data_IF_989466594574
#
_entry.id   IF_989466594574
#
_cell.length_a   1.000
_cell.length_b   1.000
_cell.length_c   1.000
_cell.angle_alpha   90.00
_cell.angle_beta   90.00
_cell.angle_gamma   90.00
#
_symmetry.space_group_name_H-M   'P 1'
#
loop_
_entity.id
_entity.type
_entity.pdbx_description
1 polymer ?
#
# COMPACT_ATOMS: atom_id res chain seq x y z
N UNK A 1 -1.77 4.35 -27.95
CA UNK A 1 -1.26 5.31 -27.42
C UNK A 1 -1.96 6.30 -27.74
N UNK A 2 -3.10 6.33 -26.47
CA UNK A 2 -4.03 7.80 -26.75
C UNK A 2 -4.11 8.35 -25.72
N UNK A 3 -4.41 9.86 -25.64
CA UNK A 3 -4.34 10.25 -24.12
C UNK A 3 -5.49 10.16 -23.49
N UNK A 4 -5.61 9.27 -22.35
CA UNK A 4 -7.10 9.35 -21.79
C UNK A 4 -7.07 9.83 -20.05
N UNK A 5 -8.15 10.07 -19.67
CA UNK A 5 -8.28 11.29 -18.47
C UNK A 5 -9.37 10.74 -17.60
N UNK A 6 -9.25 10.86 -16.49
CA UNK A 6 -9.89 9.71 -15.40
C UNK A 6 -10.86 10.82 -15.22
N UNK A 7 -12.65 11.04 -14.90
CA UNK A 7 -13.58 12.14 -15.25
C UNK A 7 -14.68 11.17 -13.82
N UNK A 8 -14.48 9.89 -13.65
CA UNK A 8 -15.13 9.28 -12.77
C UNK A 8 -16.50 9.72 -12.42
N UNK A 9 -17.48 9.32 -13.26
CA UNK A 9 -18.94 9.67 -14.22
C UNK A 9 -19.76 8.52 -14.61
N UNK A 10 -19.52 7.16 -13.95
CA UNK A 10 -19.86 6.19 -14.58
C UNK A 10 -21.01 6.30 -13.10
N UNK A 11 -22.41 5.12 -14.32
CA UNK A 11 -23.50 5.17 -13.09
C UNK A 11 -23.09 4.51 -11.78
N UNK A 12 -23.55 4.82 -11.00
CA UNK A 12 -23.32 3.78 -9.46
C UNK A 12 -24.69 2.83 -9.91
N UNK A 13 -24.51 1.52 -10.05
CA UNK A 13 -25.12 -0.01 -9.54
C UNK A 13 -24.40 -1.21 -8.75
N UNK A 14 -25.56 -1.33 -8.07
CA UNK A 14 -25.46 -2.22 -6.99
C UNK A 14 -25.10 -3.70 -7.42
N UNK A 15 -23.92 -4.46 -6.51
CA UNK A 15 -24.07 -6.03 -6.70
C UNK A 15 -25.00 -6.63 -6.17
N UNK A 16 -24.84 -7.32 -7.12
CA UNK A 16 -26.64 -8.76 -6.55
C UNK A 16 -25.75 -10.17 -6.38
N UNK A 17 -25.79 -10.49 -5.07
CA UNK A 17 -25.34 -12.13 -5.27
C UNK A 17 -26.84 -12.88 -5.23
N UNK A 18 -26.62 -13.56 -5.80
CA UNK A 18 -28.03 -14.91 -5.34
C UNK A 18 -27.45 -15.84 -4.97
N UNK A 19 -27.96 -16.17 -4.09
CA UNK A 19 -27.82 -17.72 -3.48
C UNK A 19 -28.86 -18.60 -3.27
N UNK A 20 -28.11 -19.91 -4.45
CA UNK A 20 -29.82 -20.67 -4.22
C UNK A 20 -29.48 -21.88 -3.45
N UNK A 21 -30.18 -22.13 -2.46
CA UNK A 21 -30.69 -23.81 -1.40
C UNK A 21 -31.43 -24.07 -2.39
N UNK A 22 -30.88 -25.60 -2.23
CA UNK A 22 -31.42 -26.81 -3.52
C UNK A 22 -31.48 -28.17 -3.19
N UNK A 23 -31.81 -28.80 -3.33
CA UNK A 23 -31.77 -30.23 -3.15
C UNK A 23 -32.67 -30.79 -1.86
N UNK A 24 -32.32 -32.01 -1.20
CA UNK A 24 -33.21 -31.88 -0.06
C UNK A 24 -32.77 -32.11 1.04
N UNK A 25 -32.94 -30.85 2.16
CA UNK A 25 -32.95 -30.50 3.27
C UNK A 25 -33.26 -31.44 4.40
N UNK A 26 -32.60 -31.59 5.29
CA UNK A 26 -32.42 -32.16 6.51
C UNK A 26 -32.22 -31.52 7.63
N UNK A 27 -33.17 -31.73 8.85
CA UNK A 27 -32.83 -31.19 10.09
C UNK A 27 -31.45 -31.35 10.47
N UNK A 28 -30.74 -30.28 11.04
CA UNK A 28 -29.67 -30.12 10.95
C UNK A 28 -28.49 -30.21 10.62
N UNK A 29 -28.64 -29.51 8.86
CA UNK A 29 -28.03 -30.08 8.01
C UNK A 29 -27.68 -27.87 8.21
N UNK A 30 -26.26 -27.60 7.64
CA UNK A 30 -26.04 -26.24 7.78
C UNK A 30 -25.21 -25.89 6.61
N UNK A 31 -25.85 -24.11 6.39
CA UNK A 31 -25.49 -23.65 5.38
C UNK A 31 -24.99 -22.86 5.63
N UNK A 32 -23.44 -22.15 4.91
CA UNK A 32 -22.61 -21.32 5.36
C UNK A 32 -22.16 -19.93 4.53
N UNK A 33 -22.21 -18.89 4.38
CA UNK A 33 -21.76 -18.00 3.63
C UNK A 33 -20.54 -17.05 4.67
N UNK A 34 -19.79 -17.47 3.92
CA UNK A 34 -18.07 -16.37 4.59
C UNK A 34 -17.56 -15.45 3.65
N UNK A 35 -17.79 -13.86 4.60
CA UNK A 35 -16.58 -12.89 3.91
C UNK A 35 -16.01 -12.72 4.86
N UNK A 36 -14.60 -11.85 3.82
CA UNK A 36 -13.43 -11.65 4.76
C UNK A 36 -13.04 -12.63 5.85
N UNK A 37 -13.05 -14.17 5.57
CA UNK A 37 -12.88 -15.12 6.40
C UNK A 37 -13.18 -15.54 7.59
N UNK A 38 -14.50 -14.60 7.84
CA UNK A 38 -15.57 -14.89 8.81
C UNK A 38 -17.09 -15.40 8.31
N UNK A 39 -17.52 -16.40 8.76
CA UNK A 39 -18.52 -17.09 8.93
C UNK A 39 -19.39 -17.07 9.32
N UNK A 40 -21.10 -16.64 8.98
CA UNK A 40 -22.11 -17.02 9.24
C UNK A 40 -22.71 -18.19 9.06
N UNK A 41 -23.25 -19.16 9.77
CA UNK A 41 -23.69 -20.57 9.73
C UNK A 41 -25.27 -20.35 10.12
N UNK A 42 -26.11 -21.09 10.00
CA UNK A 42 -27.14 -21.49 9.51
C UNK A 42 -27.50 -22.89 9.63
N UNK A 43 -28.05 -23.51 11.41
CA UNK A 43 -28.31 -24.82 10.95
C UNK A 43 -30.09 -25.04 10.86
N UNK A 44 -30.49 -26.24 10.13
CA UNK A 44 -31.72 -26.14 9.26
C UNK A 44 -32.74 -26.52 10.54
N UNK A 45 -33.43 -25.89 11.32
CA UNK A 45 -34.49 -26.32 12.28
C UNK A 45 -35.94 -27.05 11.73
N UNK A 46 -36.21 -26.98 10.28
CA UNK A 46 -36.71 -27.92 9.37
C UNK A 46 -36.33 -28.31 8.20
N UNK A 47 -36.85 -29.52 7.94
CA UNK A 47 -36.50 -30.00 6.38
C UNK A 47 -37.03 -29.52 5.18
N UNK A 48 -36.76 -27.85 5.16
CA UNK A 48 -37.37 -27.13 3.85
C UNK A 48 -36.32 -25.99 3.24
N UNK A 49 -36.21 -25.63 2.24
CA UNK A 49 -35.28 -24.31 1.50
C UNK A 49 -35.79 -23.44 2.17
N UNK A 50 -37.35 -23.33 2.47
CA UNK A 50 -37.70 -21.97 3.03
C UNK A 50 -36.92 -21.80 4.34
N UNK A 51 -37.50 -22.59 4.85
CA UNK A 51 -36.03 -22.50 6.75
C UNK A 51 -34.94 -22.25 6.38
N UNK A 52 -34.18 -22.77 5.90
CA UNK A 52 -32.84 -22.14 5.06
C UNK A 52 -32.49 -21.06 4.82
N UNK A 53 -33.20 -20.36 4.12
CA UNK A 53 -33.58 -19.25 3.24
C UNK A 53 -33.72 -18.15 4.15
N UNK A 54 -34.54 -18.39 5.13
CA UNK A 54 -35.35 -17.37 5.86
C UNK A 54 -33.79 -17.43 7.23
N UNK A 55 -33.58 -18.59 7.53
CA UNK A 55 -32.54 -19.26 8.32
C UNK A 55 -30.76 -17.73 8.43
N UNK A 56 -30.39 -18.51 7.01
CA UNK A 56 -29.46 -17.43 6.88
C UNK A 56 -29.71 -15.99 6.83
N UNK A 57 -31.02 -15.55 6.52
CA UNK A 57 -31.06 -14.06 6.07
C UNK A 57 -31.16 -13.25 7.33
N UNK A 58 -31.61 -14.13 8.62
CA UNK A 58 -31.90 -13.67 9.34
C UNK A 58 -30.53 -13.41 10.11
N UNK A 59 -29.86 -14.67 9.95
CA UNK A 59 -28.34 -14.35 10.76
C UNK A 59 -27.21 -13.31 10.41
N UNK A 60 -27.38 -13.06 8.77
CA UNK A 60 -26.58 -12.10 8.07
C UNK A 60 -26.99 -11.42 8.12
N UNK A 61 -28.21 -10.56 8.46
CA UNK A 61 -29.03 -9.88 8.98
C UNK A 61 -28.68 -9.14 10.26
N UNK A 62 -28.40 -10.08 11.33
CA UNK A 62 -28.26 -9.85 12.97
C UNK A 62 -27.45 -8.58 13.02
N UNK A 63 -27.60 -8.05 14.27
CA UNK A 63 -26.74 -6.64 14.79
C UNK A 63 -25.34 -7.88 15.04
N UNK A 64 -25.52 -8.81 15.38
CA UNK A 64 -24.23 -9.68 16.27
C UNK A 64 -23.35 -10.56 15.10
N UNK A 65 -23.58 -9.67 13.24
CA UNK A 65 -23.48 -10.42 12.73
C UNK A 65 -22.14 -9.94 12.30
N UNK A 66 -21.01 -10.58 11.31
CA UNK A 66 -19.75 -9.30 11.43
C UNK A 66 -20.06 -7.85 10.25
N UNK A 67 -19.07 -7.12 10.65
CA UNK A 67 -19.12 -5.49 9.79
C UNK A 67 -19.73 -5.88 8.62
N UNK A 68 -18.49 -6.83 7.92
CA UNK A 68 -18.66 -6.88 6.71
C UNK A 68 -20.10 -7.65 6.07
N UNK A 69 -21.06 -8.35 6.49
CA UNK A 69 -22.16 -8.87 6.43
C UNK A 69 -23.51 -7.57 6.15
N UNK A 70 -23.30 -6.44 6.99
CA UNK A 70 -24.15 -6.04 7.62
C UNK A 70 -23.66 -4.45 6.62
N UNK A 71 -22.93 -4.69 5.95
CA UNK A 71 -22.67 -3.63 4.55
C UNK A 71 -24.02 -4.05 3.33
N UNK A 72 -24.30 -5.47 3.42
CA UNK A 72 -25.20 -6.02 2.51
C UNK A 72 -26.35 -6.18 2.68
N UNK A 73 -27.94 -5.33 2.08
CA UNK A 73 -29.04 -6.05 2.30
C UNK A 73 -29.26 -7.22 2.08
N UNK A 74 -29.58 -7.90 2.79
CA UNK A 74 -30.25 -9.71 2.39
C UNK A 74 -31.46 -9.82 2.86
N UNK A 75 -32.19 -10.39 1.34
CA UNK A 75 -33.46 -10.57 1.30
C UNK A 75 -33.95 -12.18 1.09
N UNK A 76 -34.72 -12.72 1.82
CA UNK A 76 -35.43 -14.37 1.23
C UNK A 76 -36.09 -13.91 0.17
N UNK A 77 -36.27 -14.77 -1.01
CA UNK A 77 -36.45 -14.87 -2.15
C UNK A 77 -36.61 -16.50 -2.60
N UNK A 78 -36.82 -17.36 -1.58
CA UNK A 78 -36.81 -18.70 -2.03
C UNK A 78 -37.49 -19.50 -3.20
N UNK A 79 -36.44 -20.03 -3.96
CA UNK A 79 -35.20 -20.92 -3.17
C UNK A 79 -33.69 -20.07 -2.86
N UNK A 80 -33.94 -18.71 -3.22
CA UNK A 80 -32.69 -17.67 -2.98
C UNK A 80 -33.01 -16.76 -1.63
N UNK A 81 -31.33 -17.06 -1.79
CA UNK A 81 -31.11 -15.57 -0.73
C UNK A 81 -30.49 -14.78 -1.68
N UNK A 82 -30.88 -13.31 -1.67
CA UNK A 82 -30.09 -12.31 -2.25
C UNK A 82 -29.57 -11.18 -1.78
N UNK A 83 -28.60 -11.08 -1.53
CA UNK A 83 -27.48 -9.94 -1.37
C UNK A 83 -27.05 -8.69 -1.91
N UNK A 84 -27.87 -7.62 -1.93
CA UNK A 84 -27.96 -6.32 -2.12
C UNK A 84 -26.70 -5.66 -1.79
N UNK A 85 -25.71 -5.42 -2.60
CA UNK A 85 -24.71 -4.64 -1.74
C UNK A 85 -25.41 -2.75 -1.95
N UNK A 86 -24.21 -1.47 -1.42
CA UNK A 86 -24.38 -0.35 -1.84
C UNK A 86 -23.95 0.01 -3.24
N UNK A 87 -24.49 0.68 -3.39
CA UNK A 87 -24.42 0.99 -4.95
C UNK A 87 -23.16 1.36 -5.41
N UNK A 88 -22.38 1.15 -6.33
CA UNK A 88 -20.98 1.06 -6.82
C UNK A 88 -19.77 0.47 -5.94
N UNK A 89 -20.20 -0.49 -4.69
CA UNK A 89 -19.08 -0.75 -3.77
C UNK A 89 -19.39 -2.58 -3.92
N UNK A 90 -18.30 -3.24 -4.59
CA UNK A 90 -17.81 -4.54 -4.63
C UNK A 90 -18.52 -5.43 -3.31
N UNK A 91 -18.69 -6.57 -3.58
CA UNK A 91 -18.19 -7.57 -2.35
C UNK A 91 -17.98 -8.85 -2.64
N UNK A 92 -17.04 -9.72 -2.16
CA UNK A 92 -17.14 -11.44 -1.88
C UNK A 92 -17.58 -11.58 -1.19
N UNK A 93 -18.43 -12.25 -0.99
CA UNK A 93 -18.88 -13.88 -0.61
C UNK A 93 -18.48 -15.12 -0.67
N UNK A 94 -18.71 -16.16 -0.41
CA UNK A 94 -18.54 -18.06 -0.29
C UNK A 94 -19.61 -18.51 -0.01
N UNK A 95 -19.58 -19.53 -0.43
CA UNK A 95 -20.80 -20.23 0.71
C UNK A 95 -20.14 -21.72 0.64
N UNK A 96 -20.81 -22.40 1.85
CA UNK A 96 -20.58 -23.65 1.84
C UNK A 96 -21.47 -24.78 2.81
N UNK A 97 -21.68 -25.83 2.94
CA UNK A 97 -22.68 -26.86 3.53
C UNK A 97 -22.23 -28.29 3.89
N UNK A 98 -22.56 -28.16 5.20
CA UNK A 98 -22.51 -29.65 5.65
C UNK A 98 -23.95 -30.39 5.68
N UNK A 99 -23.73 -31.02 4.81
CA UNK A 99 -25.30 -31.64 4.02
C UNK A 99 -24.98 -32.87 3.01
N UNK A 100 -25.83 -34.06 3.09
CA UNK A 100 -25.55 -35.03 2.79
C UNK A 100 -26.51 -34.85 1.05
N UNK A 101 -27.44 -34.53 0.81
CA UNK A 101 -28.55 -33.86 -0.13
C UNK A 101 -28.53 -32.64 -0.47
N UNK A 102 -28.86 -31.84 0.55
CA UNK A 102 -29.14 -29.97 0.39
C UNK A 102 -27.98 -29.55 -0.34
N UNK A 103 -28.19 -28.85 -1.11
CA UNK A 103 -26.96 -27.83 -1.77
C UNK A 103 -26.69 -26.38 -2.16
N UNK A 104 -25.51 -25.62 -2.41
CA UNK A 104 -25.72 -23.95 -1.71
C UNK A 104 -24.97 -23.87 -3.30
N UNK A 105 -25.49 -22.35 -4.08
CA UNK A 105 -24.53 -22.27 -5.15
C UNK A 105 -24.47 -20.75 -4.99
N UNK A 106 -23.89 -19.93 -5.49
CA UNK A 106 -23.99 -18.67 -5.36
C UNK A 106 -23.19 -17.98 -6.94
N UNK A 107 -24.09 -17.09 -7.20
CA UNK A 107 -23.87 -16.46 -8.39
C UNK A 107 -24.14 -15.04 -8.86
N UNK A 108 -22.71 -14.10 -9.01
CA UNK A 108 -23.05 -12.88 -9.06
C UNK A 108 -24.04 -12.21 -10.14
N UNK A 109 -25.37 -11.93 -9.78
CA UNK A 109 -26.14 -11.72 -10.95
C UNK A 109 -26.22 -10.08 -11.36
N UNK A 110 -25.46 -8.64 -10.79
CA UNK A 110 -25.30 -8.16 -11.15
C UNK A 110 -24.02 -7.40 -10.67
N UNK A 111 -23.47 -7.18 -11.38
CA UNK A 111 -21.81 -6.46 -10.90
C UNK A 111 -21.42 -5.49 -10.06
N UNK A 112 -21.09 -4.86 -9.45
CA UNK A 112 -21.06 -3.40 -8.79
C UNK A 112 -20.02 -2.68 -9.63
N UNK A 113 -20.64 -1.88 -10.32
CA UNK A 113 -19.72 -0.53 -10.81
C UNK A 113 -20.16 1.14 -10.30
N UNK A 114 -19.80 1.98 -11.15
CA UNK A 114 -19.44 3.32 -10.67
C UNK A 114 -18.54 3.90 -10.53
N UNK A 115 -18.68 5.58 -10.09
CA UNK A 115 -17.78 6.57 -10.35
C UNK A 115 -16.32 6.03 -10.17
N UNK A 116 -16.22 5.02 -8.96
CA UNK A 116 -14.98 4.59 -8.39
C UNK A 116 -14.35 3.26 -8.76
N UNK A 117 -14.37 3.35 -10.06
CA UNK A 117 -14.68 1.96 -10.74
C UNK A 117 -13.27 1.96 -11.92
N UNK A 118 -12.34 2.47 -11.71
CA UNK A 118 -11.32 2.29 -13.03
C UNK A 118 -11.39 1.35 -14.40
N UNK A 119 -11.63 0.12 -14.68
CA UNK A 119 -12.72 -0.91 -15.50
C UNK A 119 -14.28 -0.61 -15.93
N UNK A 120 -14.03 0.81 -15.47
CA UNK A 120 -15.43 1.43 -15.99
C UNK A 120 -15.23 2.49 -17.19
N UNK A 121 -15.32 1.90 -18.83
CA UNK A 121 -15.23 3.10 -19.61
C UNK A 121 -15.98 4.31 -19.39
N UNK A 122 -17.30 4.20 -18.62
CA UNK A 122 -17.42 5.80 -19.24
C UNK A 122 -16.99 6.88 -17.41
N UNK A 123 -16.19 6.15 -16.79
CA UNK A 123 -15.51 7.25 -16.38
C UNK A 123 -14.20 7.47 -16.76
N UNK A 124 -13.83 7.19 -18.19
CA UNK A 124 -12.95 7.99 -18.97
C UNK A 124 -13.37 9.17 -20.38
N UNK A 125 -12.66 9.81 -19.99
CA UNK A 125 -13.10 11.26 -21.38
C UNK A 125 -13.04 10.33 -22.84
N UNK A 126 -12.41 9.42 -23.20
CA UNK A 126 -12.61 8.56 -24.44
C UNK A 126 -13.54 7.75 -24.36
N UNK A 127 -14.39 7.58 -23.35
CA UNK A 127 -15.46 6.39 -23.17
C UNK A 127 -14.73 5.11 -23.41
N UNK A 128 -13.27 4.63 -22.65
CA UNK A 128 -12.45 3.26 -23.27
C UNK A 128 -11.40 3.50 -21.63
N UNK A 129 -11.40 2.31 -21.62
CA UNK A 129 -10.43 1.84 -19.95
C UNK A 129 -9.11 2.27 -20.91
N UNK A 130 -8.11 2.33 -20.05
CA UNK A 130 -6.78 2.84 -20.43
C UNK A 130 -6.27 1.33 -20.89
N UNK A 131 -5.44 1.20 -22.23
CA UNK A 131 -4.89 0.30 -22.49
C UNK A 131 -3.14 0.34 -22.77
N UNK A 132 -2.76 -0.77 -23.34
CA UNK A 132 -1.28 -0.46 -23.32
C UNK A 132 -0.81 0.56 -23.97
N UNK A 133 0.41 1.23 -23.48
CA UNK A 133 1.20 2.28 -23.93
C UNK A 133 0.45 3.72 -24.10
N UNK A 134 -0.88 4.07 -23.61
CA UNK A 134 -1.36 4.89 -23.18
C UNK A 134 -1.04 5.92 -22.28
N UNK A 135 -1.06 7.22 -22.59
CA UNK A 135 -0.87 8.27 -21.48
C UNK A 135 -2.11 8.67 -20.30
N UNK A 136 -1.93 8.23 -19.04
CA UNK A 136 -3.34 8.60 -18.42
C UNK A 136 -3.22 9.82 -17.60
N UNK A 137 -4.19 10.51 -17.69
CA UNK A 137 -4.00 11.82 -16.51
C UNK A 137 -5.22 11.26 -15.82
N UNK A 138 -5.14 11.96 -14.40
CA UNK A 138 -6.18 11.92 -13.07
C UNK A 138 -5.89 13.14 -12.45
N UNK A 139 -6.63 13.93 -12.70
CA UNK A 139 -6.27 15.51 -12.43
C UNK A 139 -8.14 16.19 -12.69
N UNK A 140 -8.20 17.35 -12.29
CA UNK A 140 -9.16 17.95 -11.86
C UNK A 140 -10.53 17.76 -11.17
N UNK A 141 -10.48 16.41 -10.38
CA UNK A 141 -11.22 15.83 -10.18
C UNK A 141 -11.22 15.44 -8.83
N UNK A 142 -12.54 15.39 -7.32
CA UNK A 142 -11.86 14.45 -6.05
C UNK A 142 -12.67 13.17 -5.76
N UNK A 143 -13.19 12.59 -7.24
CA UNK A 143 -13.31 11.54 -7.41
C UNK A 143 -12.79 10.25 -7.00
N UNK A 144 -12.70 9.40 -6.44
CA UNK A 144 -11.61 9.00 -5.91
C UNK A 144 -11.48 7.36 -7.05
N UNK A 145 -10.54 6.52 -7.12
CA UNK A 145 -10.59 5.16 -7.60
C UNK A 145 -10.14 4.38 -6.75
N UNK A 146 -11.23 3.43 -6.23
CA UNK A 146 -11.25 2.60 -5.14
C UNK A 146 -11.65 1.45 -5.19
N UNK A 147 -12.35 0.81 -6.86
CA UNK A 147 -12.67 -0.48 -7.32
C UNK A 147 -11.92 -0.73 -8.48
N UNK A 148 -11.94 -2.28 -9.36
CA UNK A 148 -11.77 -1.82 -10.34
C UNK A 148 -10.31 -2.10 -10.41
N UNK A 149 -9.32 -2.38 -9.61
CA UNK A 149 -7.93 -2.03 -9.80
C UNK A 149 -6.66 -3.13 -9.79
N UNK A 150 -7.31 -4.32 -10.46
CA UNK A 150 -6.66 -5.14 -11.10
C UNK A 150 -6.71 -4.81 -12.40
N UNK A 151 -5.43 -4.13 -12.97
CA UNK A 151 -5.14 -3.82 -14.01
C UNK A 151 -3.71 -4.22 -14.45
N UNK A 152 -3.34 -5.44 -13.81
CA UNK A 152 -2.04 -5.97 -13.67
C UNK A 152 -1.39 -6.64 -14.97
N UNK A 153 -2.28 -6.30 -16.01
CA UNK A 153 -2.41 -6.55 -17.75
C UNK A 153 -1.53 -6.02 -18.06
N UNK A 154 -2.09 -4.21 -17.85
CA UNK A 154 -1.93 -3.26 -18.41
C UNK A 154 -0.79 -2.51 -18.48
N UNK A 155 0.06 -2.12 -19.78
CA UNK A 155 1.47 -1.77 -19.05
C UNK A 155 1.48 -0.05 -19.95
N UNK A 156 1.11 0.81 -19.02
CA UNK A 156 0.92 2.60 -19.72
C UNK A 156 2.38 2.97 -20.04
N UNK A 157 2.16 4.24 -21.11
CA UNK A 157 3.12 4.89 -21.34
C UNK A 157 3.60 5.85 -19.87
N UNK A 158 2.73 6.57 -19.77
CA UNK A 158 2.74 7.51 -18.37
C UNK A 158 1.52 7.07 -17.34
N UNK A 159 1.77 7.56 -16.49
CA UNK A 159 0.36 7.54 -15.34
C UNK A 159 0.67 9.14 -14.68
N UNK A 160 -0.22 9.87 -14.80
CA UNK A 160 0.21 11.32 -14.07
C UNK A 160 -1.22 11.71 -13.31
N UNK A 161 -0.92 11.59 -11.83
CA UNK A 161 -1.45 12.53 -11.02
C UNK A 161 -1.44 13.64 -10.58
N UNK A 162 -2.41 14.81 -10.98
CA UNK A 162 -2.05 16.08 -10.50
C UNK A 162 -2.23 16.57 -8.99
N UNK A 163 -1.78 17.33 -8.80
CA UNK A 163 -2.16 17.94 -7.45
C UNK A 163 -3.53 18.40 -7.31
N UNK A 164 -3.59 18.79 -8.41
CA UNK A 164 -5.56 19.25 -8.33
C UNK A 164 -6.83 17.78 -8.08
N UNK A 165 -6.06 17.27 -7.97
CA UNK A 165 -6.49 15.43 -8.07
C UNK A 165 -6.86 15.36 -6.24
N UNK A 166 -7.58 15.18 -5.55
CA UNK A 166 -8.73 15.64 -3.97
C UNK A 166 -8.97 14.25 -3.55
N UNK A 167 -9.03 13.43 -5.14
CA UNK A 167 -9.83 11.83 -4.01
C UNK A 167 -8.92 11.24 -4.02
N UNK A 168 -8.72 9.81 -3.71
CA UNK A 168 -8.12 8.62 -3.17
C UNK A 168 -7.77 7.52 -4.17
N UNK A 169 -6.46 7.09 -4.41
CA UNK A 169 -6.22 6.18 -5.14
C UNK A 169 -6.21 4.53 -4.47
N UNK A 170 -6.98 4.16 -4.55
CA UNK A 170 -6.91 2.46 -3.52
C UNK A 170 -7.40 2.51 -1.76
N UNK A 171 -7.49 1.46 -1.49
CA UNK A 171 -8.46 1.58 -0.16
C UNK A 171 -7.66 1.34 0.95
N UNK A 172 -8.00 1.90 2.16
CA UNK A 172 -7.13 1.86 3.20
C UNK A 172 -6.55 0.38 3.41
N UNK A 173 -5.97 -0.02 5.13
CA UNK A 173 -5.74 -1.31 4.92
C UNK A 173 -6.77 -1.78 5.97
N UNK A 174 -7.33 -0.82 6.74
CA UNK A 174 -8.52 -0.97 7.61
C UNK A 174 -9.88 0.05 7.63
N UNK A 175 -10.55 -0.53 7.11
CA UNK A 175 -12.29 -0.38 6.35
C UNK A 175 -12.18 0.64 7.52
N UNK A 176 -13.11 2.24 6.98
CA UNK A 176 -13.93 3.03 8.07
C UNK A 176 -15.40 2.43 9.21
N UNK A 177 -15.52 0.80 8.64
CA UNK A 177 -16.38 0.51 9.29
C UNK A 177 -16.12 -0.99 10.42
N UNK A 178 -15.09 -0.90 10.77
CA UNK A 178 -14.43 -1.54 11.71
C UNK A 178 -13.73 -3.13 11.42
N UNK A 179 -13.28 -3.28 10.15
CA UNK A 179 -12.79 -4.74 9.55
C UNK A 179 -11.32 -4.08 8.89
N UNK A 180 -10.71 -5.10 8.75
CA UNK A 180 -9.71 -5.19 7.77
C UNK A 180 -10.22 -5.62 6.22
N UNK A 181 -9.66 -4.51 5.55
CA UNK A 181 -9.97 -4.08 4.46
C UNK A 181 -9.31 -5.56 3.51
N UNK A 182 -10.50 -6.15 2.56
CA UNK A 182 -10.46 -7.55 1.65
C UNK A 182 -10.65 -7.31 0.92
N UNK A 183 -10.85 -6.16 0.45
CA UNK A 183 -10.53 -6.08 -1.90
C UNK A 183 -9.28 -5.43 -1.98
N UNK A 184 -9.05 -5.60 -3.29
CA UNK A 184 -8.19 -4.75 -3.59
C UNK A 184 -7.42 -3.59 -3.05
N UNK A 185 -6.54 -3.22 -2.48
CA UNK A 185 -6.09 -1.98 -1.87
C UNK A 185 -5.10 -1.13 -2.47
N UNK A 186 -4.80 -1.52 -3.81
CA UNK A 186 -3.43 -1.36 -4.91
C UNK A 186 -4.19 -1.35 -6.18
N UNK A 187 -3.91 0.12 -6.92
CA UNK A 187 -3.79 -0.22 -8.12
C UNK A 187 -2.81 -1.03 -8.83
N UNK A 188 -3.46 -1.97 -9.21
CA UNK A 188 -2.21 -2.78 -10.13
C UNK A 188 -2.04 -2.90 -11.42
N UNK A 189 -1.01 -1.61 -11.52
CA UNK A 189 -0.82 -1.43 -13.16
C UNK A 189 0.78 -0.94 -13.19
N UNK A 190 0.70 -1.73 -14.62
CA UNK A 190 2.41 -1.23 -15.16
C UNK A 190 2.22 0.16 -15.68
N UNK A 191 3.64 1.09 -15.47
CA UNK A 191 3.67 2.43 -16.11
C UNK A 191 5.21 2.42 -16.37
N UNK A 192 5.85 2.99 -17.38
CA UNK A 192 7.40 3.29 -17.47
C UNK A 192 7.20 4.61 -16.58
N UNK A 193 6.56 5.64 -16.46
CA UNK A 193 6.74 6.63 -16.20
C UNK A 193 5.29 7.10 -15.32
N UNK A 194 6.09 7.30 -14.11
CA UNK A 194 4.31 7.94 -12.68
C UNK A 194 5.07 8.94 -12.23
N UNK A 195 4.27 10.16 -12.41
CA UNK A 195 4.78 11.40 -11.91
C UNK A 195 3.24 12.04 -11.29
N UNK A 196 3.33 12.71 -9.59
CA UNK A 196 2.24 12.80 -8.61
C UNK A 196 2.48 13.94 -8.57
N UNK A 197 1.37 14.20 -7.86
CA UNK A 197 1.43 16.10 -7.52
C UNK A 197 2.01 17.19 -8.14
N UNK A 198 1.70 16.55 -9.90
CA UNK A 198 2.03 18.18 -10.45
C UNK A 198 1.68 18.69 -10.72
N UNK A 199 1.75 20.10 -10.93
CA UNK A 199 1.03 21.28 -11.17
C UNK A 199 0.28 21.87 -10.17
N UNK A 200 -0.52 22.75 -9.61
CA UNK A 200 -1.12 23.41 -8.98
C UNK A 200 -2.33 22.37 -7.82
N UNK A 201 -2.80 22.98 -6.53
CA UNK A 201 -3.65 21.83 -5.76
C UNK A 201 -3.36 21.35 -4.64
N UNK A 202 -3.44 20.70 -3.53
CA UNK A 202 -3.64 20.21 -2.61
C UNK A 202 -2.81 19.12 -2.23
N UNK A 203 -2.89 17.90 -3.57
CA UNK A 203 -2.51 16.63 -3.58
C UNK A 203 -3.78 16.06 -3.33
N UNK A 204 -3.52 14.58 -3.29
CA UNK A 204 -4.18 13.38 -2.49
C UNK A 204 -3.32 12.95 -1.21
N UNK A 205 -4.65 12.82 -0.35
CA UNK A 205 -4.11 12.25 0.97
C UNK A 205 -3.38 10.55 1.17
N UNK A 206 -4.18 9.89 -0.07
CA UNK A 206 -3.70 8.85 -0.25
C UNK A 206 -3.81 8.25 -1.71
N UNK A 207 -2.87 7.08 -1.96
CA UNK A 207 -2.08 6.89 -3.46
C UNK A 207 -1.63 5.57 -3.11
N UNK A 208 -2.44 4.48 -3.69
CA UNK A 208 -1.52 3.25 -3.48
C UNK A 208 -1.65 2.78 -5.08
N UNK A 209 -0.85 2.22 -5.47
CA UNK A 209 -0.24 2.08 -6.61
C UNK A 209 1.38 0.62 -6.77
N UNK A 210 0.48 -0.34 -7.62
CA UNK A 210 1.66 -1.75 -7.15
C UNK A 210 1.58 -1.20 -8.75
N UNK A 211 2.61 -1.32 -9.32
CA UNK A 211 3.57 -1.08 -10.53
C UNK A 211 4.16 -2.69 -10.90
N UNK A 212 3.55 -3.79 -10.12
CA UNK A 212 4.23 -4.96 -10.41
C UNK A 212 5.67 -5.44 -10.52
N UNK A 213 5.84 -5.92 -11.73
CA UNK A 213 7.64 -6.00 -12.74
C UNK A 213 7.84 -4.62 -13.60
N UNK A 214 6.75 -4.14 -14.03
CA UNK A 214 7.10 -2.97 -15.13
C UNK A 214 8.28 -2.27 -14.64
N UNK A 215 9.37 -1.54 -15.73
CA UNK A 215 10.12 -1.41 -15.15
C UNK A 215 9.90 0.33 -14.97
N UNK A 216 9.76 1.24 -14.07
CA UNK A 216 9.32 2.54 -13.64
C UNK A 216 10.55 3.82 -13.19
N UNK A 217 9.61 4.73 -13.72
CA UNK A 217 10.33 5.74 -12.71
C UNK A 217 9.38 6.84 -12.32
N UNK A 218 9.66 6.80 -10.57
CA UNK A 218 8.81 7.14 -10.22
C UNK A 218 9.08 8.91 -9.53
N UNK A 219 8.40 10.03 -10.04
CA UNK A 219 8.40 11.11 -9.02
C UNK A 219 7.49 11.78 -8.43
N UNK A 220 7.34 11.80 -6.89
CA UNK A 220 6.58 12.46 -6.46
C UNK A 220 6.93 14.13 -5.78
N UNK A 221 5.72 14.77 -6.74
CA UNK A 221 6.30 15.98 -6.74
C UNK A 221 5.49 16.92 -5.57
N UNK A 222 4.07 16.53 -5.22
CA UNK A 222 3.42 16.94 -4.00
C UNK A 222 2.89 16.37 -3.42
N UNK A 223 2.66 14.91 -2.73
CA UNK A 223 1.35 14.80 -1.81
C UNK A 223 0.79 15.43 -0.81
N UNK A 224 -0.73 15.10 -0.72
CA UNK A 224 -1.42 15.53 -0.23
C UNK A 224 -1.11 14.75 1.28
N UNK A 225 -1.38 15.76 2.53
CA UNK A 225 -1.32 15.26 3.93
C UNK A 225 -2.16 13.82 3.84
N UNK A 226 -1.16 12.91 4.49
CA UNK A 226 -1.57 11.41 4.62
C UNK A 226 -2.93 11.35 5.25
N UNK A 227 -3.52 10.63 4.53
CA UNK A 227 -5.31 10.16 5.36
C UNK A 227 -4.65 9.27 5.96
N UNK A 228 -4.56 7.99 5.82
CA UNK A 228 -4.05 6.88 6.57
C UNK A 228 -3.09 7.32 7.78
N UNK A 229 -3.42 7.17 9.06
CA UNK A 229 -2.62 7.75 9.91
C UNK A 229 -1.36 6.72 10.15
N UNK A 230 0.25 6.99 10.73
CA UNK A 230 0.99 6.62 10.35
C UNK A 230 1.94 5.88 9.38
N UNK A 231 1.02 6.38 8.13
CA UNK A 231 1.52 5.52 6.57
C UNK A 231 1.55 6.95 5.75
N UNK A 232 2.67 7.01 4.89
CA UNK A 232 2.59 7.89 4.07
C UNK A 232 1.77 7.81 2.93
N UNK A 233 1.30 9.05 2.17
CA UNK A 233 0.12 9.37 1.51
C UNK A 233 0.67 8.97 -0.07
N UNK A 234 1.52 8.45 -0.85
CA UNK A 234 1.97 7.80 -1.59
C UNK A 234 2.74 6.35 -0.72
N UNK A 235 2.20 5.18 -1.41
CA UNK A 235 2.66 3.80 -1.24
C UNK A 235 2.67 3.47 -2.46
N UNK A 236 4.15 3.36 -3.00
CA UNK A 236 4.36 1.81 -4.12
C UNK A 236 4.57 0.88 -3.82
N UNK A 237 4.30 -0.42 -4.38
CA UNK A 237 4.82 -1.43 -5.10
C UNK A 237 5.35 -1.18 -6.27
N UNK A 238 6.55 -2.11 -6.46
CA UNK A 238 7.18 -2.85 -7.65
C UNK A 238 8.42 -3.42 -7.43
N UNK A 239 8.77 -4.20 -8.46
CA UNK A 239 10.34 -5.21 -8.49
C UNK A 239 11.18 -4.93 -9.19
N UNK A 240 11.27 -3.54 -10.26
CA UNK A 240 11.87 -2.72 -11.35
C UNK A 240 11.83 -1.41 -10.86
N UNK A 241 11.76 -0.57 -10.11
CA UNK A 241 11.79 0.89 -10.13
C UNK A 241 13.56 1.06 -9.96
N UNK A 242 13.34 1.86 -11.37
CA UNK A 242 14.51 2.95 -11.71
C UNK A 242 14.77 3.74 -10.61
N UNK A 243 14.19 4.69 -10.60
CA UNK A 243 14.00 5.97 -9.72
C UNK A 243 12.91 5.83 -8.91
N UNK A 244 12.67 6.04 -7.62
CA UNK A 244 11.78 6.74 -6.73
C UNK A 244 12.22 8.17 -6.09
N UNK A 245 11.81 9.16 -6.72
CA UNK A 245 11.96 10.27 -5.96
C UNK A 245 10.89 10.92 -5.46
N UNK A 246 11.22 11.79 -4.13
CA UNK A 246 10.19 12.67 -3.74
C UNK A 246 10.99 14.02 -3.19
N UNK A 247 10.03 14.36 -3.84
CA UNK A 247 10.70 16.12 -3.66
C UNK A 247 9.59 17.24 -2.30
N UNK A 248 8.37 16.84 -2.24
CA UNK A 248 7.73 17.50 -1.17
C UNK A 248 6.54 16.30 -0.93
N UNK A 249 5.94 16.28 0.02
CA UNK A 249 4.92 15.20 0.27
C UNK A 249 6.19 14.07 1.40
N UNK A 250 5.18 13.30 1.91
CA UNK A 250 5.16 11.62 2.06
C UNK A 250 5.17 10.37 1.06
N UNK A 251 5.86 9.56 0.67
CA UNK A 251 6.17 8.60 0.14
C UNK A 251 6.72 7.48 0.56
N UNK A 252 6.21 6.26 0.02
CA UNK A 252 7.16 4.61 0.48
C UNK A 252 6.89 3.97 -0.14
N UNK A 253 7.84 2.69 -0.03
CA UNK A 253 8.14 1.42 -1.16
C UNK A 253 7.79 0.63 -0.35
N UNK A 254 7.06 -0.44 -0.02
CA UNK A 254 6.56 -1.38 0.51
C UNK A 254 6.84 -1.41 2.11
N UNK A 255 5.60 -0.68 2.34
CA UNK A 255 5.47 -0.03 3.66
C UNK A 255 4.63 -1.10 4.67
N UNK A 256 4.34 -2.01 4.43
CA UNK A 256 3.20 -3.18 5.10
C UNK A 256 4.21 -4.03 5.14
N UNK A 257 3.96 -4.69 6.52
CA UNK A 257 4.73 -5.96 6.58
C UNK A 257 4.05 -7.19 5.98
N UNK A 258 5.13 -7.67 5.17
CA UNK A 258 4.89 -8.65 4.02
C UNK A 258 4.63 -8.45 2.45
N UNK A 259 4.72 -7.12 2.75
CA UNK A 259 4.95 -5.99 1.06
C UNK A 259 6.25 -6.43 0.49
N UNK A 260 6.64 -6.34 -0.67
CA UNK A 260 8.06 -6.27 -1.39
C UNK A 260 8.26 -5.39 -2.15
N UNK A 261 9.11 -4.72 -2.60
CA UNK A 261 9.62 -4.10 -3.26
C UNK A 261 11.25 -3.72 -3.79
N UNK A 262 11.59 -3.37 -4.97
CA UNK A 262 12.76 -2.83 -5.18
C UNK A 262 12.84 -1.46 -5.57
N UNK A 263 13.85 -0.67 -5.79
CA UNK A 263 14.37 0.03 -6.33
C UNK A 263 16.07 0.74 -6.45
N UNK A 264 16.33 1.03 -7.85
CA UNK A 264 17.79 1.26 -7.93
C UNK A 264 18.39 2.50 -7.59
N UNK A 265 17.72 3.34 -7.16
CA UNK A 265 18.01 4.85 -6.99
C UNK A 265 16.58 5.38 -6.25
N UNK A 266 16.76 5.46 -4.69
CA UNK A 266 15.53 6.31 -4.14
C UNK A 266 15.77 7.88 -3.65
N UNK A 267 15.59 8.87 -4.28
CA UNK A 267 15.66 10.26 -3.88
C UNK A 267 14.75 11.45 -3.11
N UNK A 268 15.66 11.99 -1.79
CA UNK A 268 14.46 12.49 -0.64
C UNK A 268 15.15 14.17 -0.99
N UNK A 269 13.99 15.21 -1.52
CA UNK A 269 14.36 16.34 -1.50
C UNK A 269 14.17 16.99 -0.05
N UNK A 270 14.74 18.13 0.04
CA UNK A 270 14.63 18.78 1.75
C UNK A 270 13.11 18.97 2.20
N UNK A 271 12.14 18.38 1.39
CA UNK A 271 11.00 18.95 1.85
C UNK A 271 9.97 17.56 1.82
N UNK A 272 10.87 16.64 1.42
CA UNK A 272 10.46 15.03 1.10
C UNK A 272 10.07 14.31 2.52
N UNK A 273 9.17 13.32 2.33
CA UNK A 273 9.69 12.27 3.66
C UNK A 273 9.62 11.30 2.95
N UNK A 274 10.31 10.14 3.33
CA UNK A 274 10.76 8.68 2.54
C UNK A 274 10.45 7.42 3.51
N UNK A 275 9.54 6.72 3.45
CA UNK A 275 9.18 5.42 4.66
C UNK A 275 9.96 4.28 3.66
N UNK A 276 10.97 3.39 3.82
CA UNK A 276 11.32 1.84 2.77
C UNK A 276 11.35 1.19 3.60
N UNK A 277 10.05 0.25 3.85
CA UNK A 277 9.87 -0.50 4.79
C UNK A 277 10.50 -2.06 4.76
N UNK A 278 10.25 -3.27 5.63
CA UNK A 278 11.46 -3.92 5.76
C UNK A 278 11.55 -4.67 4.35
N UNK A 279 10.53 -5.29 3.56
CA UNK A 279 10.35 -6.21 2.52
C UNK A 279 11.08 -5.53 1.31
N UNK A 280 11.36 -4.27 1.50
CA UNK A 280 12.15 -3.48 0.15
C UNK A 280 13.54 -4.20 -0.16
N UNK A 281 13.95 -3.33 -1.27
CA UNK A 281 15.43 -3.81 -1.59
C UNK A 281 16.09 -2.97 -2.30
N UNK A 282 16.73 -1.26 -1.84
CA UNK A 282 17.08 -0.91 -2.14
C UNK A 282 18.35 -0.45 -2.66
N UNK A 283 19.15 -0.35 -3.95
CA UNK A 283 20.89 -0.06 -3.75
C UNK A 283 21.25 1.14 -3.24
N UNK A 284 20.63 2.18 -4.01
CA UNK A 284 21.11 4.18 -3.62
C UNK A 284 20.22 4.91 -3.10
N UNK A 285 20.80 5.06 -1.95
CA UNK A 285 19.50 6.35 -1.25
C UNK A 285 19.99 7.79 -1.10
N UNK A 286 19.33 8.47 -1.52
CA UNK A 286 20.15 9.85 -1.58
C UNK A 286 19.32 11.02 -0.71
N UNK A 287 19.48 11.41 0.57
CA UNK A 287 18.20 12.30 1.35
C UNK A 287 18.96 13.55 1.67
N UNK A 288 18.32 14.47 1.74
CA UNK A 288 18.35 15.91 1.86
C UNK A 288 17.72 15.88 3.41
N UNK A 289 16.20 15.28 3.24
CA UNK A 289 14.89 15.41 3.92
C UNK A 289 14.79 14.45 5.20
N UNK A 290 13.62 13.61 4.74
CA UNK A 290 13.57 12.86 6.20
C UNK A 290 13.32 11.55 5.34
N UNK A 291 14.24 10.36 5.79
CA UNK A 291 14.15 8.89 5.32
C UNK A 291 13.81 8.31 6.60
N UNK A 292 12.81 7.37 6.78
CA UNK A 292 12.85 5.47 7.61
C UNK A 292 12.97 4.63 6.49
N UNK A 293 14.17 4.04 6.92
CA UNK A 293 14.75 2.81 6.35
C UNK A 293 14.68 1.56 7.28
N UNK A 294 14.29 0.74 6.94
CA UNK A 294 13.91 -0.88 7.40
C UNK A 294 14.52 -1.36 6.61
N UNK A 295 14.88 -1.22 5.08
CA UNK A 295 15.20 -2.82 4.35
C UNK A 295 16.58 -2.18 4.17
N UNK A 296 17.50 -3.24 3.20
CA UNK A 296 18.94 -3.20 3.05
C UNK A 296 19.19 -2.65 1.95
N UNK A 297 20.38 -1.25 2.03
CA UNK A 297 20.59 -0.61 1.09
C UNK A 297 22.33 -0.50 1.14
N UNK A 298 22.34 -0.68 -0.14
CA UNK A 298 23.71 -0.84 -0.59
C UNK A 298 24.73 0.42 -0.53
N UNK A 299 23.92 1.89 -0.91
CA UNK A 299 24.59 2.85 -0.51
C UNK A 299 23.84 4.22 0.03
N UNK A 300 23.71 4.56 1.01
CA UNK A 300 23.15 5.78 1.80
C UNK A 300 23.84 6.34 1.65
N UNK A 301 23.36 7.61 1.08
CA UNK A 301 23.88 9.29 1.41
C UNK A 301 23.24 9.95 2.02
N UNK A 302 23.41 10.44 3.39
CA UNK A 302 22.87 11.67 3.95
C UNK A 302 23.44 13.19 3.69
N UNK A 303 22.76 14.17 2.68
CA UNK A 303 23.16 15.28 2.53
C UNK A 303 23.13 16.08 3.75
N UNK A 304 21.77 16.54 3.97
CA UNK A 304 21.31 16.94 5.19
C UNK A 304 19.62 16.45 5.64
N UNK A 305 19.56 17.00 6.54
CA UNK A 305 17.87 16.60 7.17
C UNK A 305 18.22 15.07 8.40
N UNK A 306 17.16 14.33 8.25
CA UNK A 306 17.40 13.18 9.46
C UNK A 306 17.23 11.99 8.84
N UNK A 307 17.85 10.81 8.84
CA UNK A 307 17.95 9.87 8.21
C UNK A 307 17.15 8.62 9.27
N UNK A 308 16.58 7.92 9.36
CA UNK A 308 16.59 6.94 10.63
C UNK A 308 16.70 5.35 9.76
N UNK A 309 17.71 4.80 10.07
CA UNK A 309 17.79 2.85 10.13
C UNK A 309 17.47 2.35 11.40
N UNK A 310 16.70 1.34 10.77
CA UNK A 310 16.01 0.15 11.72
C UNK A 310 15.75 -0.88 11.77
N UNK A 311 15.86 -1.72 12.80
CA UNK A 311 16.14 -3.13 12.88
C UNK A 311 16.59 -3.99 12.56
N UNK A 312 17.28 -4.79 11.43
CA UNK A 312 18.18 -5.46 11.00
C UNK A 312 18.80 -5.13 9.37
N UNK A 313 17.81 -3.55 9.01
CA UNK A 313 18.80 -3.07 7.87
C UNK A 313 20.48 -2.97 7.93
N UNK A 314 20.83 -3.73 6.60
CA UNK A 314 21.81 -3.48 6.70
C UNK A 314 22.87 -2.45 5.57
N UNK A 315 23.76 -1.30 5.67
CA UNK A 315 24.36 -0.54 5.13
C UNK A 315 25.44 -0.75 4.32
N UNK A 316 25.40 -1.07 3.25
CA UNK A 316 27.17 -1.63 2.43
C UNK A 316 27.64 -0.21 2.56
N UNK A 317 27.71 1.03 2.19
CA UNK A 317 27.83 2.10 2.03
C UNK A 317 27.65 3.31 2.90
N UNK A 318 27.75 3.60 4.14
CA UNK A 318 26.94 5.02 4.91
C UNK A 318 27.86 6.37 4.48
N UNK A 319 27.11 7.39 3.51
CA UNK A 319 27.87 8.55 3.28
C UNK A 319 27.05 9.85 4.23
N UNK A 320 27.58 10.62 4.90
CA UNK A 320 26.91 11.11 6.06
C UNK A 320 27.85 12.55 5.49
N UNK A 321 27.25 13.57 4.37
CA UNK A 321 27.82 14.74 4.38
C UNK A 321 27.45 15.89 5.22
N UNK A 322 26.51 16.30 5.64
CA UNK A 322 25.65 16.40 6.23
C UNK A 322 24.56 15.97 7.39
N UNK A 323 23.86 17.00 7.79
CA UNK A 323 22.62 16.45 8.68
C UNK A 323 22.87 15.03 9.99
N UNK A 324 21.90 14.31 9.97
CA UNK A 324 22.08 13.38 11.06
C UNK A 324 21.81 12.12 10.33
N UNK A 325 22.20 10.77 10.53
CA UNK A 325 22.21 9.55 10.24
C UNK A 325 22.02 8.83 11.86
N UNK A 326 20.37 8.69 12.17
CA UNK A 326 20.13 7.87 13.40
C UNK A 326 20.19 6.52 12.95
N UNK A 327 21.11 5.92 13.74
CA UNK A 327 21.31 3.92 13.48
C UNK A 327 20.39 3.25 14.43
N UNK A 328 19.61 3.59 14.44
CA UNK A 328 18.72 2.59 15.33
C UNK A 328 18.81 1.13 15.04
N UNK A 329 19.57 0.14 14.23
CA UNK A 329 20.18 -1.21 13.35
C UNK A 329 20.68 -1.87 14.21
N UNK A 330 20.68 -3.29 13.84
CA UNK A 330 21.37 -4.29 14.66
C UNK A 330 22.42 -4.82 13.22
N UNK A 331 21.92 -3.91 11.86
CA UNK A 331 22.72 -4.62 10.63
C UNK A 331 24.33 -4.13 10.48
N UNK A 332 25.34 -4.72 9.80
CA UNK A 332 26.30 -4.09 9.64
C UNK A 332 25.95 -2.91 8.63
N UNK A 333 27.32 -1.58 8.79
CA UNK A 333 28.05 -0.83 8.02
C UNK A 333 29.25 -1.38 7.97
N UNK A 334 29.35 -1.93 6.25
CA UNK A 334 30.56 -2.29 5.81
C UNK A 334 31.14 -0.92 5.72
N UNK A 335 30.69 0.05 5.00
CA UNK A 335 32.33 1.48 4.65
C UNK A 335 31.09 2.44 5.27
N UNK A 336 31.94 3.32 6.14
CA UNK A 336 30.93 4.99 6.87
C UNK A 336 32.29 6.05 6.49
N UNK A 337 31.87 6.95 5.99
CA UNK A 337 32.13 8.39 6.27
C UNK A 337 31.50 9.60 6.33
N UNK A 338 32.03 9.88 7.03
CA UNK A 338 31.59 11.12 8.51
C UNK A 338 31.73 12.47 8.32
N UNK A 339 30.89 13.33 7.92
CA UNK A 339 31.52 14.78 7.61
C UNK A 339 30.25 15.43 8.25
N UNK A 340 29.00 14.70 8.50
CA UNK A 340 27.67 15.13 9.53
C UNK A 340 27.72 14.62 10.72
N UNK A 341 26.53 14.02 10.74
CA UNK A 341 26.65 13.04 12.70
C UNK A 341 25.96 11.83 12.32
N UNK A 342 26.42 11.17 12.43
CA UNK A 342 25.92 9.65 12.90
C UNK A 342 25.37 9.35 14.58
N UNK A 343 24.56 8.91 14.53
CA UNK A 343 23.87 8.85 16.04
C UNK A 343 23.55 7.67 16.48
N UNK A 344 24.14 6.18 16.90
CA UNK A 344 24.09 5.10 17.36
C UNK A 344 23.22 5.11 18.85
N UNK A 345 22.85 6.23 19.37
CA UNK A 345 22.78 6.30 21.00
C UNK A 345 20.55 5.60 21.10
N UNK A 346 20.25 5.66 19.84
CA UNK A 346 18.66 4.96 20.20
C UNK A 346 18.64 3.72 19.95
N UNK A 347 19.49 2.80 19.77
CA UNK A 347 19.30 1.73 19.96
C UNK A 347 21.09 0.77 20.71
N UNK A 348 20.66 0.07 21.74
CA UNK A 348 21.87 -0.87 22.40
C UNK A 348 22.33 -2.17 21.83
N UNK A 349 21.79 -2.48 21.01
CA UNK A 349 21.67 -3.73 20.14
C UNK A 349 23.80 -3.57 19.47
N UNK A 350 23.97 -4.80 19.36
CA UNK A 350 25.45 -5.27 19.00
C UNK A 350 25.36 -4.99 17.58
N UNK A 351 26.11 -3.67 16.78
CA UNK A 351 26.52 -4.33 15.53
C UNK A 351 27.65 -3.77 15.36
N UNK A 352 28.38 -4.10 14.16
CA UNK A 352 29.76 -3.86 13.51
C UNK A 352 29.69 -2.90 12.31
N UNK A 353 30.79 -2.16 12.58
CA UNK A 353 31.29 -0.78 11.66
C UNK A 353 32.56 -1.07 10.93
N UNK A 354 32.87 -1.82 9.60
CA UNK A 354 33.96 -2.44 9.25
C UNK A 354 34.86 -1.31 8.95
N UNK A 355 35.07 -0.49 8.24
CA UNK A 355 35.96 0.68 7.33
C UNK A 355 34.90 1.90 7.92
N UNK A 356 35.92 2.51 8.48
CA UNK A 356 35.33 4.03 9.25
C UNK A 356 36.01 5.43 8.65
N UNK A 357 35.66 6.38 8.13
CA UNK A 357 36.53 7.08 7.55
C UNK A 357 35.76 8.44 8.15
N UNK A 358 36.27 9.43 9.40
CA UNK A 358 35.78 10.33 9.87
C UNK A 358 36.46 12.03 9.17
N UNK A 359 35.31 12.44 8.86
CA UNK A 359 36.00 13.67 8.10
C UNK A 359 35.87 14.99 9.14
N UNK A 360 36.62 16.20 8.50
CA UNK A 360 36.16 17.67 9.23
C UNK A 360 35.11 17.96 9.71
N UNK A 361 34.34 18.08 10.69
CA UNK A 361 33.43 18.39 11.15
C UNK A 361 32.32 17.34 11.56
N UNK A 362 32.74 15.95 11.37
CA UNK A 362 32.04 14.48 11.61
C UNK A 362 31.94 14.34 12.82
N UNK A 363 30.80 13.92 13.38
CA UNK A 363 30.29 13.47 14.65
C UNK A 363 29.71 11.79 14.92
N UNK A 364 30.33 10.91 15.52
CA UNK A 364 30.11 9.70 16.11
C UNK A 364 29.45 9.63 17.28
N UNK A 365 27.92 9.09 17.76
CA UNK A 365 27.65 9.25 19.12
C UNK A 365 27.36 7.83 19.52
N UNK A 366 28.15 7.31 20.18
CA UNK A 366 27.88 5.58 20.66
C UNK A 366 27.84 5.61 22.42
N UNK A 367 27.16 6.29 23.27
CA UNK A 367 27.42 6.34 24.61
C UNK A 367 27.17 5.04 25.50
N UNK A 368 26.58 3.89 24.37
CA UNK A 368 26.43 2.69 25.10
C UNK A 368 27.73 1.35 24.50
N UNK A 369 28.30 2.23 23.67
CA UNK A 369 29.76 1.34 22.89
C UNK A 369 28.90 0.11 22.21
N UNK A 370 28.19 0.08 22.25
CA UNK A 370 27.49 -0.66 21.19
C UNK A 370 28.09 -1.08 19.98
N UNK A 371 28.78 -0.20 19.64
CA UNK A 371 29.34 -0.14 18.42
C UNK A 371 30.57 -1.10 18.09
N UNK A 372 31.20 -2.43 17.13
CA UNK A 372 32.54 -2.71 17.16
C UNK A 372 32.76 -2.27 15.81
N UNK A 373 33.93 -1.39 16.40
CA UNK A 373 34.66 -1.07 15.03
C UNK A 373 36.10 -1.90 14.53
N UNK A 374 35.62 -2.76 13.44
CA UNK A 374 36.41 -3.88 12.94
C UNK A 374 38.12 -3.34 12.71
N UNK A 375 37.65 -2.21 11.68
CA UNK A 375 39.06 -1.58 11.16
C UNK A 375 39.25 0.02 12.49
N UNK A 376 40.35 0.25 12.46
CA UNK A 376 40.79 1.32 13.18
C UNK A 376 39.51 2.86 12.40
N UNK A 377 39.23 3.45 13.23
CA UNK A 377 39.02 4.94 13.09
C UNK A 377 40.07 5.58 11.83
N UNK A 378 39.94 5.12 10.78
CA UNK A 378 40.66 6.80 9.84
C UNK A 378 40.61 7.86 9.38
N UNK A 379 40.95 8.96 10.16
CA UNK A 379 41.11 10.75 10.33
C UNK A 379 41.34 10.69 8.60
N UNK A 380 40.71 11.73 7.75
CA UNK A 380 40.52 12.25 6.73
C UNK A 380 41.82 13.33 6.71
N UNK A 381 42.36 13.92 5.92
CA UNK A 381 43.30 14.94 5.92
C UNK A 381 43.25 16.31 6.06
N UNK A 382 41.55 16.05 6.44
CA UNK A 382 41.01 17.57 6.78
C UNK A 382 40.98 17.81 8.12
N UNK A 383 41.30 16.57 9.18
CA UNK A 383 41.12 16.70 10.09
C UNK A 383 42.34 16.94 10.76
N UNK A 384 41.94 18.61 12.00
CA UNK A 384 43.29 19.00 12.53
C UNK A 384 43.05 18.39 14.27
N UNK A 385 42.02 18.24 14.76
CA UNK A 385 41.67 17.88 16.32
C UNK A 385 40.61 16.48 16.29
N UNK A 386 40.84 16.77 17.36
CA UNK A 386 39.37 15.32 17.74
C UNK A 386 39.12 15.41 19.22
N UNK A 387 37.74 15.33 19.16
CA UNK A 387 37.82 15.62 20.75
C UNK A 387 36.48 14.52 21.29
N UNK A 388 37.44 13.67 22.12
CA UNK A 388 36.59 12.38 22.64
C UNK A 388 35.57 13.33 24.30
N UNK A 389 34.68 13.12 24.18
CA UNK A 389 33.72 13.32 25.49
C UNK A 389 32.99 11.94 26.14
#
# INVERSE_FOLDING_TARGET
MATVRWTGRAQAISQVETITIGGTIAIGDTFSVTINKKTVTYKAAAATIADVTAGLVKAMSDKSAPAEFREITWSDQSPDVVGTGPAGVPFTCTVSKNSAAGTISRTTTTAATGPNHWDNADNWDSGSVPAALDDVYIDGTSTSILYGLNQSGVGLSSLTIGANFTGTVGLPKDNPAGYVEYRDQYLQIGATTVKIGTGEGSGSGRIKIDLGSTAASVSAWKAGAALDSGLPAVIILGSNLSTFEVVDGSAGLAVFGGDTGTATTVLVGANGSMHLGEGASVQTVTTSGQATIECNVTTLTVDDGTCTVRGDATVAALIVNGGTCQYESSGTINSMTVSGAVDFSGDMSPRTVTDTTLKRGGRILDPYRSVTFTNGIQLDGSVNDVTAA
#
